data_IF_392800923290
#
_entry.id   IF_392800923290
#
_cell.length_a   1.000
_cell.length_b   1.000
_cell.length_c   1.000
_cell.angle_alpha   90.00
_cell.angle_beta   90.00
_cell.angle_gamma   90.00
#
_symmetry.space_group_name_H-M   'P 1'
#
loop_
_entity.id
_entity.type
_entity.pdbx_description
1 polymer ?
#
# COMPACT_ATOMS: atom_id res chain seq x y z
N UNK A 1 3.72 40.45 0.86
CA UNK A 1 3.72 39.78 -0.27
C UNK A 1 4.44 38.37 -0.12
N UNK A 2 3.55 37.43 -0.89
CA UNK A 2 3.39 36.31 -0.30
C UNK A 2 4.55 35.41 -0.56
N UNK A 3 5.18 34.39 0.44
CA UNK A 3 5.78 33.31 0.08
C UNK A 3 5.41 32.19 -0.59
N UNK A 4 6.18 32.12 -2.01
CA UNK A 4 5.29 30.91 -2.50
C UNK A 4 6.73 30.02 -2.47
N UNK A 5 5.92 29.17 -1.59
CA UNK A 5 6.09 27.43 -1.21
C UNK A 5 6.10 27.09 -2.20
N UNK A 6 7.19 26.84 -3.42
CA UNK A 6 6.96 25.41 -3.90
C UNK A 6 6.82 24.26 -3.22
N UNK A 7 5.63 23.60 -3.55
CA UNK A 7 5.31 22.26 -2.83
C UNK A 7 6.00 21.46 -4.21
N UNK A 8 7.05 21.05 -3.25
CA UNK A 8 7.57 20.40 -3.93
C UNK A 8 6.80 18.46 -3.79
N UNK A 9 5.99 17.51 -4.67
CA UNK A 9 5.22 16.93 -3.79
C UNK A 9 6.39 15.41 -3.51
N UNK A 10 6.32 15.46 -2.16
CA UNK A 10 7.43 14.78 -2.07
C UNK A 10 7.14 13.28 -2.24
N UNK A 11 7.36 12.85 -3.35
CA UNK A 11 6.78 11.19 -3.44
C UNK A 11 7.50 10.51 -2.04
N UNK A 12 6.72 9.44 -1.69
CA UNK A 12 7.16 8.04 -0.68
C UNK A 12 7.59 6.92 -2.46
N UNK A 13 8.72 6.91 -1.47
CA UNK A 13 9.30 6.07 -2.54
C UNK A 13 8.50 4.13 -1.88
N UNK A 14 8.34 3.54 -2.93
CA UNK A 14 7.02 2.47 -2.63
C UNK A 14 8.03 0.52 -2.92
N UNK A 15 8.44 0.34 -2.06
CA UNK A 15 8.79 -1.23 -2.95
C UNK A 15 8.20 -2.34 -1.87
N UNK A 16 8.08 -3.19 -3.07
CA UNK A 16 7.35 -4.26 -3.18
C UNK A 16 8.03 -5.71 -3.20
N UNK A 17 7.71 -6.21 -2.04
CA UNK A 17 8.93 -7.53 -2.02
C UNK A 17 8.38 -8.34 -3.48
N UNK A 18 9.37 -8.81 -4.09
CA UNK A 18 9.14 -9.91 -5.29
C UNK A 18 8.53 -11.14 -4.64
N UNK A 19 8.50 -11.65 -3.45
CA UNK A 19 7.68 -12.48 -3.05
C UNK A 19 6.03 -12.93 -2.89
N UNK A 20 6.06 -10.77 -3.03
CA UNK A 20 4.47 -10.64 -2.55
C UNK A 20 3.55 -10.42 -3.76
N UNK A 21 4.20 -10.90 -4.61
CA UNK A 21 3.20 -10.61 -6.26
C UNK A 21 3.56 -11.74 -6.94
N UNK A 22 4.73 -12.85 -7.15
CA UNK A 22 4.58 -13.76 -8.05
C UNK A 22 4.34 -14.88 -8.22
N UNK A 23 2.32 -14.89 -8.15
CA UNK A 23 1.44 -15.74 -8.78
C UNK A 23 0.11 -14.93 -8.54
N UNK A 24 0.04 -13.63 -8.42
CA UNK A 24 -1.21 -12.91 -8.47
C UNK A 24 -2.29 -12.66 -9.66
N UNK A 25 -3.58 -13.79 -9.64
CA UNK A 25 -3.82 -13.37 -11.06
C UNK A 25 -3.82 -11.30 -11.35
N UNK A 26 -4.28 -11.16 -12.61
CA UNK A 26 -3.86 -9.73 -13.34
C UNK A 26 -4.94 -9.57 -12.94
N UNK A 27 -6.22 -9.25 -12.75
CA UNK A 27 -6.74 -8.18 -12.04
C UNK A 27 -6.53 -7.82 -10.69
N UNK A 28 -6.04 -8.39 -9.95
CA UNK A 28 -5.26 -7.90 -8.64
C UNK A 28 -3.61 -7.41 -8.74
N UNK A 29 -3.12 -7.74 -10.30
CA UNK A 29 -2.05 -7.02 -9.79
C UNK A 29 -2.21 -5.32 -10.48
N UNK A 30 -3.29 -5.54 -11.25
CA UNK A 30 -3.80 -4.00 -11.65
C UNK A 30 -4.29 -3.02 -10.27
N UNK A 31 -5.07 -4.21 -9.76
CA UNK A 31 -5.28 -3.18 -8.40
C UNK A 31 -4.26 -2.55 -7.84
N UNK A 32 -3.16 -3.78 -7.45
CA UNK A 32 -2.23 -3.97 -6.86
C UNK A 32 -1.45 -2.35 -7.09
N UNK A 33 -0.98 -2.51 -8.45
CA UNK A 33 -0.85 -1.02 -9.10
C UNK A 33 -1.26 0.58 -9.02
N UNK A 34 -2.19 0.28 -9.18
CA UNK A 34 -3.42 1.40 -8.46
C UNK A 34 -3.17 1.75 -7.30
N UNK A 35 -2.95 1.00 -6.32
CA UNK A 35 -2.47 0.57 -5.05
C UNK A 35 -1.05 1.57 -4.54
N UNK A 36 -0.23 1.10 -5.33
CA UNK A 36 1.17 1.68 -5.07
C UNK A 36 1.26 2.91 -5.83
N UNK A 37 0.63 3.59 -6.67
CA UNK A 37 0.24 4.90 -7.30
C UNK A 37 -0.22 5.49 -6.26
N UNK A 38 -1.12 5.52 -5.35
CA UNK A 38 -1.67 6.00 -3.72
C UNK A 38 -0.39 5.96 -2.93
N UNK A 39 -0.11 4.85 -2.90
CA UNK A 39 0.96 5.15 -1.75
C UNK A 39 1.85 5.70 -1.95
N UNK A 40 2.47 6.14 -3.00
CA UNK A 40 3.49 7.38 -3.65
C UNK A 40 3.02 8.58 -3.55
N UNK A 41 2.04 9.03 -2.90
CA UNK A 41 1.09 9.73 -2.53
C UNK A 41 1.16 10.10 -1.29
N UNK A 42 0.88 9.30 -0.12
CA UNK A 42 1.17 8.99 1.20
C UNK A 42 0.63 7.70 1.16
N UNK A 43 1.19 7.19 2.49
CA UNK A 43 0.97 5.92 3.39
C UNK A 43 -0.24 5.50 4.09
N UNK A 44 -1.06 6.47 4.05
CA UNK A 44 -2.28 6.63 4.38
C UNK A 44 -3.46 6.55 3.52
N UNK A 45 -3.85 5.15 3.07
CA UNK A 45 -5.32 5.43 2.06
C UNK A 45 -6.72 4.97 2.68
N UNK A 46 -7.23 5.95 3.52
CA UNK A 46 -8.28 5.43 4.22
C UNK A 46 -9.55 5.16 3.23
N UNK A 47 -9.47 5.68 2.30
CA UNK A 47 -11.02 5.19 0.38
C UNK A 47 -10.53 3.74 0.11
N UNK A 48 -9.72 3.33 0.53
CA UNK A 48 -9.52 1.83 -0.15
C UNK A 48 -10.28 0.90 0.80
N UNK A 49 -10.80 -0.45 0.65
CA UNK A 49 -12.01 -0.99 1.04
C UNK A 49 -10.88 -1.70 2.70
N UNK A 50 -12.01 -1.74 3.24
CA UNK A 50 -11.47 -2.29 4.73
C UNK A 50 -10.22 -1.95 5.17
N UNK A 51 -9.73 -0.88 4.66
CA UNK A 51 -8.45 0.20 5.31
C UNK A 51 -8.49 0.30 6.94
N UNK A 52 -7.35 -0.50 7.66
CA UNK A 52 -7.19 -0.62 8.71
C UNK A 52 -5.48 -0.34 8.95
N UNK A 53 -5.67 0.24 10.49
CA UNK A 53 -4.18 0.12 10.99
C UNK A 53 -3.86 -1.26 11.25
N UNK A 54 -2.65 -1.84 11.63
CA UNK A 54 -2.35 -3.20 12.02
C UNK A 54 -1.38 -2.54 13.40
N UNK A 55 -0.95 -1.76 13.32
CA UNK A 55 0.01 -1.45 14.55
C UNK A 55 0.41 0.27 14.56
N UNK A 56 1.81 0.23 14.59
CA UNK A 56 2.63 1.78 14.82
C UNK A 56 3.11 1.84 13.07
N UNK A 57 2.71 2.32 12.21
CA UNK A 57 2.81 2.01 10.86
C UNK A 57 3.06 1.31 10.13
N UNK A 58 1.87 0.34 10.43
CA UNK A 58 1.61 -1.10 9.58
C UNK A 58 0.08 -0.85 9.24
N UNK A 59 -0.13 -1.35 8.34
CA UNK A 59 -1.58 -0.46 7.22
C UNK A 59 -1.74 -2.14 6.48
N UNK A 60 -3.01 -2.31 6.35
CA UNK A 60 -4.02 -2.80 5.32
C UNK A 60 -5.00 -2.39 4.80
N UNK A 61 -4.95 -2.97 3.57
CA UNK A 61 -6.14 -2.86 2.70
C UNK A 61 -6.77 -3.95 1.95
N UNK A 62 -7.77 -4.16 1.50
CA UNK A 62 -8.38 -4.79 0.68
C UNK A 62 -8.37 -4.34 -0.46
N UNK A 63 -7.75 -5.57 -1.90
CA UNK A 63 -7.14 -5.22 -3.10
C UNK A 63 -8.25 -5.52 -3.97
N UNK A 64 -8.78 -6.91 -3.54
CA UNK A 64 -10.13 -8.04 -4.24
C UNK A 64 -11.02 -8.48 -3.22
N UNK A 65 -12.55 -8.00 -3.40
CA UNK A 65 -13.13 -8.43 -2.36
C UNK A 65 -13.74 -10.18 -2.91
N UNK A 66 -14.53 -11.05 -2.44
CA UNK A 66 -15.22 -11.76 -3.10
C UNK A 66 -14.54 -13.16 -2.33
N UNK A 67 -14.40 -14.81 -2.81
CA UNK A 67 -13.53 -15.86 -2.58
C UNK A 67 -12.75 -16.07 -3.57
N UNK A 68 -11.19 -16.41 -3.36
CA UNK A 68 -10.77 -15.76 -2.11
C UNK A 68 -10.45 -14.08 -2.51
N UNK A 69 -10.72 -13.81 -1.17
CA UNK A 69 -10.30 -12.34 -0.52
C UNK A 69 -8.73 -11.83 -0.83
N UNK A 70 -8.58 -10.91 -1.50
CA UNK A 70 -7.10 -10.17 -1.50
C UNK A 70 -7.12 -9.14 -1.08
N UNK A 71 -5.56 -9.34 -0.24
CA UNK A 71 -5.30 -7.97 0.74
C UNK A 71 -4.10 -7.36 0.36
N UNK A 72 -3.49 -6.55 0.38
CA UNK A 72 -2.05 -6.15 0.45
C UNK A 72 -2.22 -5.35 2.29
N UNK A 73 -0.54 -5.41 2.58
CA UNK A 73 -0.29 -5.39 3.85
C UNK A 73 1.00 -4.59 3.77
N UNK A 74 1.39 -3.34 4.33
CA UNK A 74 2.33 -2.22 4.02
C UNK A 74 3.49 -1.52 5.52
N UNK A 75 4.16 -1.62 5.99
CA UNK A 75 5.01 -0.80 6.62
C UNK A 75 5.38 0.60 6.07
N UNK A 76 5.45 1.95 7.30
CA UNK A 76 6.30 3.10 6.59
C UNK A 76 7.34 3.64 7.93
N UNK A 77 8.59 4.02 6.57
CA UNK A 77 9.32 4.69 7.32
C UNK A 77 8.98 5.85 7.47
N UNK A 78 8.86 6.83 7.87
CA UNK A 78 8.66 7.90 7.53
C UNK A 78 9.78 9.10 8.00
N UNK A 79 10.90 8.23 8.56
CA UNK A 79 12.47 9.40 8.40
C UNK A 79 12.73 9.60 7.08
N UNK A 80 12.58 8.02 6.25
CA UNK A 80 13.11 8.17 4.79
C UNK A 80 12.12 8.18 3.80
N UNK A 81 11.09 8.32 4.22
CA UNK A 81 9.49 8.45 3.20
C UNK A 81 9.68 6.78 2.35
N UNK A 82 9.91 6.13 3.20
CA UNK A 82 10.01 4.31 2.56
C UNK A 82 8.51 3.89 2.93
N UNK A 83 7.94 3.50 1.83
CA UNK A 83 6.84 2.10 1.94
C UNK A 83 7.37 0.63 1.51
N UNK A 84 6.83 -0.13 2.81
CA UNK A 84 7.30 -1.12 2.07
C UNK A 84 5.92 -2.20 2.15
N UNK A 85 5.31 -2.49 0.98
CA UNK A 85 4.93 -3.79 0.52
C UNK A 85 5.10 -5.25 0.53
N UNK A 86 4.85 -5.43 2.21
CA UNK A 86 5.84 -6.60 2.16
C UNK A 86 4.99 -8.09 2.24
N UNK A 87 3.28 -7.86 2.08
CA UNK A 87 2.53 -8.88 1.92
C UNK A 87 1.28 -8.49 0.74
N UNK A 88 1.45 -9.16 -0.25
CA UNK A 88 0.04 -9.43 -1.06
C UNK A 88 -0.52 -10.89 -1.61
N UNK A 89 -1.63 -10.98 -0.98
CA UNK A 89 -2.36 -12.37 -1.21
C UNK A 89 -3.51 -12.63 -0.77
N UNK A 90 -4.07 -13.83 -0.46
CA UNK A 90 -5.69 -14.33 0.47
C UNK A 90 -5.52 -13.76 1.65
N UNK A 91 -6.28 -13.26 2.44
CA UNK A 91 -6.89 -12.81 3.60
C UNK A 91 -5.99 -13.77 4.44
N UNK A 92 -7.03 -14.69 4.03
CA UNK A 92 -6.45 -16.14 4.97
C UNK A 92 -4.93 -16.89 5.26
N UNK A 93 -3.93 -15.64 4.51
CA UNK A 93 -2.59 -16.15 4.40
C UNK A 93 -1.60 -14.93 5.20
N UNK A 94 -2.57 -13.90 5.39
CA UNK A 94 -2.39 -12.67 5.84
C UNK A 94 -1.44 -12.49 7.18
N UNK A 95 -0.10 -12.37 7.14
CA UNK A 95 0.97 -12.29 8.01
C UNK A 95 0.22 -11.25 9.21
N UNK A 96 -0.73 -11.70 9.84
CA UNK A 96 -0.99 -10.79 11.59
C UNK A 96 -2.20 -11.67 12.35
#
# INVERSE_FOLDING_TARGET
MTYNKVMTKVKWTVSVNKRAYKKLPVHVLETLQFLISELEKGPETPNWPNYSKLGYLSYHCHIKKGRPTYVACWVVDKNNKIIEVYYVGTHEKAPY
#
